data_IF_158915468940
#
_entry.id   IF_158915468940
#
_cell.length_a   1.000
_cell.length_b   1.000
_cell.length_c   1.000
_cell.angle_alpha   90.00
_cell.angle_beta   90.00
_cell.angle_gamma   90.00
#
_symmetry.space_group_name_H-M   'P 1'
#
loop_
_entity.id
_entity.type
_entity.pdbx_description
1 polymer ?
#
# COMPACT_ATOMS: atom_id res chain seq x y z
N UNK A 1 -18.76 -8.69 47.68
CA UNK A 1 -19.42 -9.29 45.68
C UNK A 1 -18.26 -8.78 44.93
N UNK A 2 -17.22 -10.04 44.46
CA UNK A 2 -16.17 -10.48 43.77
C UNK A 2 -16.93 -10.44 42.44
N UNK A 3 -16.66 -9.94 41.08
CA UNK A 3 -16.83 -10.60 40.01
C UNK A 3 -15.81 -11.00 39.51
N UNK A 4 -15.73 -12.09 39.41
CA UNK A 4 -14.75 -12.95 38.47
C UNK A 4 -14.73 -12.51 37.04
N UNK A 5 -13.22 -12.26 37.17
CA UNK A 5 -12.71 -12.09 35.45
C UNK A 5 -13.03 -13.40 34.64
N UNK A 6 -13.93 -13.53 33.65
CA UNK A 6 -13.76 -14.28 32.50
C UNK A 6 -12.37 -14.85 32.68
N UNK A 7 -11.70 -16.10 32.09
CA UNK A 7 -10.74 -16.71 32.18
C UNK A 7 -11.27 -16.99 30.25
N UNK A 8 -10.51 -15.86 29.80
CA UNK A 8 -10.32 -15.90 28.14
C UNK A 8 -9.47 -17.06 28.21
N UNK A 9 -9.50 -18.85 27.04
CA UNK A 9 -8.43 -19.37 26.71
C UNK A 9 -7.15 -19.26 26.08
N UNK A 10 -6.22 -19.36 26.24
CA UNK A 10 -5.04 -19.34 25.83
C UNK A 10 -4.72 -19.09 23.83
N UNK A 11 -5.45 -19.36 23.37
CA UNK A 11 -6.43 -19.04 22.57
C UNK A 11 -6.40 -17.61 22.09
N UNK A 12 -6.97 -16.91 22.63
CA UNK A 12 -7.34 -15.61 21.92
C UNK A 12 -6.29 -13.86 21.76
N UNK A 13 -4.93 -15.27 21.90
CA UNK A 13 -3.99 -13.85 21.80
C UNK A 13 -3.04 -14.01 20.82
N UNK A 14 -3.95 -14.95 19.96
CA UNK A 14 -2.90 -15.28 18.48
C UNK A 14 -3.52 -14.15 17.40
N UNK A 15 -4.06 -12.92 18.35
CA UNK A 15 -4.96 -12.12 17.32
C UNK A 15 -4.34 -10.41 17.89
N UNK A 16 -3.54 -10.10 18.08
CA UNK A 16 -2.65 -8.70 18.18
C UNK A 16 -1.75 -9.23 16.40
N UNK A 17 -2.12 -8.30 15.44
CA UNK A 17 -1.55 -8.58 13.94
C UNK A 17 -0.15 -8.27 14.08
N UNK A 18 -0.01 -7.11 15.05
CA UNK A 18 1.67 -6.93 15.33
C UNK A 18 2.00 -7.41 16.05
N UNK A 19 3.53 -8.03 15.70
CA UNK A 19 5.04 -8.33 16.37
C UNK A 19 5.72 -7.76 16.42
N UNK A 20 6.73 -7.31 17.16
CA UNK A 20 8.30 -6.96 17.42
C UNK A 20 8.96 -6.52 16.15
N UNK A 21 9.16 -7.59 14.99
CA UNK A 21 9.38 -7.41 14.01
C UNK A 21 8.98 -6.72 12.96
N UNK A 22 7.65 -5.93 13.11
CA UNK A 22 7.21 -5.10 12.57
C UNK A 22 7.70 -3.93 12.86
N UNK A 23 7.87 -3.42 13.69
CA UNK A 23 8.54 -2.08 14.40
C UNK A 23 10.28 -2.09 13.88
N UNK A 24 10.63 -3.24 13.99
CA UNK A 24 12.24 -3.37 13.88
C UNK A 24 12.57 -4.52 12.76
N UNK A 25 12.20 -4.26 11.62
CA UNK A 25 12.37 -5.36 10.66
C UNK A 25 13.94 -5.43 10.01
N UNK A 26 14.48 -6.73 10.09
CA UNK A 26 15.67 -6.68 9.45
C UNK A 26 15.86 -6.79 7.94
N UNK A 27 16.52 -7.01 7.23
CA UNK A 27 16.95 -6.37 5.92
C UNK A 27 16.37 -7.38 4.94
N UNK A 28 16.10 -8.78 5.57
CA UNK A 28 14.85 -9.74 4.85
C UNK A 28 13.75 -8.82 4.61
N UNK A 29 12.81 -8.64 6.19
CA UNK A 29 11.75 -8.38 6.48
C UNK A 29 10.88 -7.24 6.19
N UNK A 30 12.27 -5.64 5.84
CA UNK A 30 12.17 -5.03 5.07
C UNK A 30 11.57 -4.99 3.54
N UNK A 31 11.88 -5.90 3.08
CA UNK A 31 11.40 -6.53 1.83
C UNK A 31 10.08 -6.97 1.53
N UNK A 32 9.28 -7.39 3.40
CA UNK A 32 8.12 -7.98 2.81
C UNK A 32 6.82 -6.77 3.33
N UNK A 33 6.27 -6.38 1.72
CA UNK A 33 4.95 -5.73 2.27
C UNK A 33 4.01 -6.05 2.76
N UNK A 34 3.76 -7.35 3.64
CA UNK A 34 2.62 -7.85 4.49
C UNK A 34 3.18 -7.06 5.51
N UNK A 35 4.54 -6.91 6.17
CA UNK A 35 4.73 -6.47 7.19
C UNK A 35 4.18 -5.04 7.69
N UNK A 36 4.69 -4.22 6.49
CA UNK A 36 3.82 -2.87 6.67
C UNK A 36 2.26 -2.76 6.56
N UNK A 37 1.50 -3.32 5.57
CA UNK A 37 0.10 -3.89 5.52
C UNK A 37 -0.27 -3.95 6.98
N UNK A 38 0.58 -4.95 7.18
CA UNK A 38 -0.48 -5.49 8.87
C UNK A 38 -0.47 -4.05 10.23
N UNK A 39 1.00 -3.33 10.32
CA UNK A 39 0.82 -1.82 10.79
C UNK A 39 -0.31 -1.25 10.61
N UNK A 40 -0.34 -0.91 9.01
CA UNK A 40 -1.55 0.11 9.31
C UNK A 40 -3.07 -0.54 8.83
N UNK A 41 -3.38 -1.34 9.26
CA UNK A 41 -4.60 -2.09 8.97
C UNK A 41 -5.60 -1.39 10.12
N UNK A 42 -6.83 -1.74 9.60
CA UNK A 42 -7.94 -0.82 10.34
C UNK A 42 -8.07 -1.92 11.53
N UNK A 43 -7.82 -3.14 12.11
CA UNK A 43 -7.55 -3.59 13.61
C UNK A 43 -6.61 -2.47 14.24
N UNK A 44 -5.30 -2.34 13.65
CA UNK A 44 -4.34 -1.31 14.44
C UNK A 44 -4.60 0.23 14.91
N UNK A 45 -5.30 0.36 13.90
CA UNK A 45 -5.71 2.04 14.33
C UNK A 45 -7.06 2.14 14.85
N UNK A 46 -7.84 0.62 14.75
CA UNK A 46 -9.06 0.62 16.09
C UNK A 46 -8.30 0.58 17.53
N UNK A 47 -7.18 -0.27 17.80
CA UNK A 47 -6.77 -0.55 18.68
C UNK A 47 -5.77 0.64 18.87
N UNK A 48 -5.31 1.90 18.67
CA UNK A 48 -4.74 2.47 18.99
C UNK A 48 -5.98 4.04 19.34
N UNK A 49 -7.05 3.96 18.70
CA UNK A 49 -7.90 4.50 19.31
C UNK A 49 -9.05 4.15 20.42
N UNK A 50 -8.83 2.96 20.97
CA UNK A 50 -9.17 2.00 22.10
C UNK A 50 -8.69 2.79 23.27
N UNK A 51 -6.87 2.83 22.66
CA UNK A 51 -5.81 2.85 23.77
C UNK A 51 -5.60 4.16 24.22
N UNK A 52 -6.20 4.82 23.05
CA UNK A 52 -6.22 6.76 23.58
C UNK A 52 -7.94 6.67 24.19
N UNK A 53 -8.82 6.05 23.87
CA UNK A 53 -10.14 6.59 24.55
C UNK A 53 -10.02 6.10 26.32
N UNK A 54 -9.23 4.80 26.09
CA UNK A 54 -8.74 4.13 27.73
C UNK A 54 -7.85 4.92 28.47
N UNK A 55 -7.08 5.73 28.12
CA UNK A 55 -6.07 6.11 28.39
C UNK A 55 -4.75 5.39 29.00
N UNK A 56 -4.26 4.32 28.14
CA UNK A 56 -3.34 3.11 28.51
C UNK A 56 -2.26 4.47 28.30
N UNK A 57 -1.33 3.67 28.99
CA UNK A 57 0.46 4.17 29.32
C UNK A 57 0.64 4.30 27.97
N UNK A 58 1.40 5.48 27.99
CA UNK A 58 1.80 6.06 26.79
C UNK A 58 1.56 6.67 25.70
N UNK A 59 -0.30 6.50 25.84
CA UNK A 59 -1.19 7.04 24.98
C UNK A 59 -1.72 8.58 25.69
N UNK A 60 -1.24 8.67 26.49
CA UNK A 60 -2.27 10.02 27.13
C UNK A 60 -1.35 11.21 26.37
N UNK A 61 -0.48 11.41 25.57
CA UNK A 61 -0.79 12.81 24.72
C UNK A 61 -1.41 12.52 23.60
N UNK A 62 -2.62 12.84 23.61
CA UNK A 62 -3.56 12.95 23.12
C UNK A 62 -3.27 13.79 21.62
N UNK A 63 -2.55 14.84 21.23
CA UNK A 63 -1.76 15.47 20.17
C UNK A 63 -1.14 14.31 19.40
N UNK A 64 0.00 13.23 19.92
CA UNK A 64 0.90 12.76 19.15
C UNK A 64 0.11 11.72 18.50
N UNK A 65 -0.96 10.79 19.79
CA UNK A 65 -1.11 9.94 19.00
C UNK A 65 -2.50 10.18 18.01
N UNK A 66 -3.57 11.44 17.79
CA UNK A 66 -4.27 11.32 17.08
C UNK A 66 -3.57 11.47 15.58
N UNK A 67 -2.22 12.07 15.24
CA UNK A 67 -1.49 12.68 14.83
C UNK A 67 -1.25 11.11 13.76
N UNK A 68 -0.91 10.34 14.97
CA UNK A 68 -0.60 8.65 14.52
C UNK A 68 -1.44 8.11 13.52
N UNK A 69 -2.38 8.26 14.69
CA UNK A 69 -3.93 7.67 14.21
C UNK A 69 -3.92 8.15 12.88
N UNK A 70 -4.47 9.34 12.30
CA UNK A 70 -4.59 10.39 11.29
C UNK A 70 -3.57 9.75 10.09
N UNK A 71 -2.60 9.58 10.16
CA UNK A 71 -1.17 9.03 9.66
C UNK A 71 -1.40 7.83 8.84
N UNK A 72 -2.11 6.70 10.35
CA UNK A 72 -2.13 5.43 9.32
C UNK A 72 -3.67 5.51 8.90
N UNK A 73 -4.66 5.81 9.56
CA UNK A 73 -6.00 6.16 8.30
C UNK A 73 -5.42 6.55 6.95
N UNK A 74 -4.75 7.49 6.45
CA UNK A 74 -4.01 8.14 5.63
C UNK A 74 -3.66 7.21 4.67
N UNK A 75 -2.46 6.33 5.14
CA UNK A 75 -1.73 5.22 4.02
C UNK A 75 -2.82 4.12 4.46
N UNK A 76 -3.59 3.74 4.85
CA UNK A 76 -4.25 2.73 5.05
C UNK A 76 -5.36 2.92 3.51
N UNK A 77 -5.91 3.79 3.48
CA UNK A 77 -7.21 4.32 2.68
C UNK A 77 -6.02 4.17 1.28
N UNK A 78 -5.00 4.83 1.40
CA UNK A 78 -3.86 5.19 -0.29
C UNK A 78 -3.88 3.56 -0.70
N UNK A 79 -3.57 2.74 0.24
CA UNK A 79 -3.40 1.08 -0.30
C UNK A 79 -5.30 0.76 -0.68
N UNK A 80 -5.61 0.87 0.39
CA UNK A 80 -6.74 0.42 0.24
C UNK A 80 -7.36 0.98 -1.45
N UNK A 81 -7.35 2.28 -1.84
CA UNK A 81 -8.16 2.25 -3.20
C UNK A 81 -6.62 1.42 -4.36
N UNK A 82 -5.21 1.46 -3.93
CA UNK A 82 -4.60 1.20 -5.33
C UNK A 82 -4.80 -0.65 -5.69
N UNK A 83 -5.19 -0.80 -4.08
CA UNK A 83 -5.62 -2.52 -4.13
C UNK A 83 -6.75 -2.90 -4.58
N UNK A 84 -7.77 -2.67 -5.48
CA UNK A 84 -8.99 -2.77 -5.74
C UNK A 84 -8.89 -4.14 -7.01
N UNK A 85 -8.99 -5.26 -6.78
CA UNK A 85 -8.39 -6.24 -7.23
C UNK A 85 -9.75 -7.22 -8.31
N UNK A 86 -10.95 -7.24 -7.79
CA UNK A 86 -12.15 -7.44 -8.39
C UNK A 86 -13.15 -6.71 -8.13
N UNK A 87 -14.27 -7.26 -8.87
CA UNK A 87 -15.78 -6.66 -8.79
C UNK A 87 -16.50 -6.69 -7.77
N UNK A 88 -16.24 -7.64 -6.57
CA UNK A 88 -16.76 -8.19 -5.33
C UNK A 88 -16.13 -8.49 -4.24
N UNK A 89 -14.88 -7.77 -4.23
CA UNK A 89 -13.70 -8.13 -3.60
C UNK A 89 -14.29 -6.86 -1.99
N UNK A 90 -15.34 -5.80 -2.26
CA UNK A 90 -16.04 -4.60 -1.22
C UNK A 90 -17.53 -5.42 -0.96
N UNK A 91 -18.13 -6.41 -1.53
CA UNK A 91 -19.21 -7.12 -0.86
C UNK A 91 -18.74 -8.47 0.18
N UNK A 92 -17.15 -9.09 -0.41
CA UNK A 92 -16.61 -10.43 0.57
C UNK A 92 -16.15 -9.76 1.63
N UNK A 93 -15.29 -8.21 1.41
CA UNK A 93 -14.94 -7.56 2.50
C UNK A 93 -15.53 -6.76 3.90
N UNK A 94 -17.14 -6.68 3.03
CA UNK A 94 -17.62 -5.49 3.22
C UNK A 94 -16.87 -4.20 3.40
N UNK A 95 -15.97 -3.82 2.85
CA UNK A 95 -15.62 -2.93 2.43
C UNK A 95 -15.75 -1.84 1.58
N UNK A 96 -16.22 -0.80 1.62
CA UNK A 96 -17.39 0.06 -0.06
C UNK A 96 -15.93 0.67 -0.72
N UNK A 97 -15.10 1.31 0.08
CA UNK A 97 -14.00 1.50 -0.44
C UNK A 97 -13.58 0.49 -1.61
N UNK A 98 -13.34 -0.48 -1.47
CA UNK A 98 -12.63 -1.49 -2.61
C UNK A 98 -13.39 -1.68 -3.30
N UNK A 99 -14.63 -1.26 -3.99
CA UNK A 99 -15.17 -1.35 -5.24
C UNK A 99 -14.58 -1.06 -6.15
N UNK A 100 -15.10 -1.48 -7.25
CA UNK A 100 -14.49 -1.87 -8.59
C UNK A 100 -15.24 0.42 -9.26
N UNK A 101 -14.07 1.15 -9.82
CA UNK A 101 -14.31 2.21 -10.24
C UNK A 101 -15.19 1.87 -11.66
N UNK A 102 -16.69 2.84 -11.13
CA UNK A 102 -17.27 3.10 -12.10
C UNK A 102 -17.47 4.25 -12.88
N UNK A 103 -17.48 5.39 -12.27
CA UNK A 103 -18.06 7.06 -11.85
C UNK A 103 -16.56 7.34 -12.21
N UNK A 104 -16.26 8.33 -13.17
CA UNK A 104 -15.35 8.79 -13.39
C UNK A 104 -14.81 10.43 -12.08
N UNK A 105 -16.39 10.79 -11.75
CA UNK A 105 -16.04 11.24 -10.58
C UNK A 105 -16.83 10.47 -9.36
N UNK A 106 -15.84 9.56 -8.91
CA UNK A 106 -15.66 9.09 -7.44
C UNK A 106 -15.01 9.70 -6.38
N UNK A 107 -15.60 9.77 -5.33
CA UNK A 107 -14.79 10.67 -4.12
C UNK A 107 -13.57 10.05 -3.84
N UNK A 108 -13.55 8.85 -4.17
CA UNK A 108 -11.86 8.08 -3.60
C UNK A 108 -11.03 8.33 -4.51
N UNK A 109 -11.26 9.32 -6.15
CA UNK A 109 -10.30 9.79 -6.89
C UNK A 109 -9.94 11.24 -6.14
N UNK A 110 -10.70 12.23 -5.95
CA UNK A 110 -10.89 13.32 -5.75
C UNK A 110 -10.34 13.18 -4.32
N UNK A 111 -10.22 12.08 -3.43
CA UNK A 111 -9.17 11.85 -2.15
C UNK A 111 -7.66 11.77 -2.45
N UNK A 112 -7.83 11.10 -3.71
CA UNK A 112 -5.91 10.93 -4.17
C UNK A 112 -5.73 12.57 -4.96
N UNK A 113 -6.62 13.19 -5.37
CA UNK A 113 -6.11 13.90 -6.01
C UNK A 113 -5.93 15.40 -4.87
N UNK A 114 -6.59 15.43 -4.07
CA UNK A 114 -7.05 16.69 -3.30
C UNK A 114 -6.65 16.53 -1.74
N UNK A 115 -7.14 15.59 -1.08
CA UNK A 115 -7.15 15.39 0.51
C UNK A 115 -5.86 14.78 0.79
N UNK A 116 -5.17 14.08 0.02
CA UNK A 116 -3.92 13.25 0.88
C UNK A 116 -2.87 13.60 0.26
N UNK A 117 -2.54 14.54 -0.70
CA UNK A 117 -1.79 15.70 -1.46
C UNK A 117 -1.81 16.87 -0.31
N UNK A 118 -2.76 17.46 0.30
CA UNK A 118 -3.10 18.51 1.18
C UNK A 118 -2.54 18.00 1.80
N UNK A 119 -2.78 17.01 2.73
CA UNK A 119 -2.22 16.47 4.40
C UNK A 119 -0.55 16.16 3.70
N UNK A 120 -0.42 16.15 3.02
CA UNK A 120 1.19 15.90 3.38
C UNK A 120 1.94 17.01 2.93
N UNK A 121 0.95 17.77 2.24
CA UNK A 121 1.94 19.57 2.26
C UNK A 121 1.77 20.00 3.25
N UNK A 122 0.63 19.78 4.09
CA UNK A 122 0.48 20.21 5.48
C UNK A 122 1.34 19.89 6.55
N UNK A 123 1.93 18.29 6.25
CA UNK A 123 2.86 17.50 7.32
C UNK A 123 4.11 18.38 6.85
N UNK A 124 4.76 18.23 5.62
CA UNK A 124 6.00 19.06 5.23
C UNK A 124 6.22 20.35 5.30
N UNK A 125 5.47 21.57 5.74
CA UNK A 125 4.93 22.83 5.88
C UNK A 125 5.07 22.52 7.60
N UNK A 126 4.55 21.70 8.56
CA UNK A 126 5.27 21.70 9.64
C UNK A 126 6.54 21.23 10.20
N UNK A 127 6.84 20.65 9.02
CA UNK A 127 8.44 20.13 9.33
C UNK A 127 9.37 21.08 9.48
N UNK A 128 9.15 21.34 8.19
CA UNK A 128 9.97 22.91 7.73
C UNK A 128 10.56 23.90 8.79
N UNK A 129 8.77 24.44 9.55
CA UNK A 129 8.73 25.38 10.51
C UNK A 129 8.88 25.07 11.46
N UNK A 130 9.01 23.61 12.05
CA UNK A 130 10.10 23.10 13.12
C UNK A 130 11.29 22.44 13.34
N UNK A 131 11.89 22.96 11.86
CA UNK A 131 13.12 23.31 12.00
C UNK A 131 13.72 21.22 11.92
N UNK A 132 12.39 20.56 11.95
CA UNK A 132 12.76 19.03 11.95
C UNK A 132 12.35 18.34 10.86
N UNK A 133 13.69 18.55 10.01
CA UNK A 133 14.37 17.59 8.85
C UNK A 133 14.27 16.33 8.78
N UNK A 134 14.23 15.93 9.75
CA UNK A 134 14.27 14.05 9.64
C UNK A 134 12.63 13.58 10.12
N UNK A 135 11.81 14.74 10.31
CA UNK A 135 10.06 14.35 10.56
C UNK A 135 9.46 14.46 9.35
N UNK A 136 9.62 14.35 8.27
CA UNK A 136 9.39 14.08 6.84
C UNK A 136 9.53 12.95 6.17
N UNK A 137 8.68 12.72 5.02
CA UNK A 137 9.38 11.82 3.86
C UNK A 137 10.55 12.29 3.08
N UNK A 138 11.18 10.98 2.60
CA UNK A 138 12.34 11.73 1.84
C UNK A 138 11.95 12.50 0.59
N UNK A 139 12.55 13.46 -0.10
CA UNK A 139 12.20 13.83 -1.09
C UNK A 139 11.52 13.21 -2.31
N UNK A 140 12.53 12.45 -2.63
CA UNK A 140 11.61 11.58 -4.06
C UNK A 140 10.77 10.56 -3.71
N UNK A 141 10.33 10.29 -2.26
CA UNK A 141 9.71 9.29 -1.59
C UNK A 141 7.83 9.83 -2.11
N UNK A 142 8.24 11.51 -1.54
CA UNK A 142 6.99 12.86 -1.21
C UNK A 142 6.58 12.71 -2.77
N UNK A 143 7.67 13.29 -3.43
CA UNK A 143 7.24 13.18 -4.81
C UNK A 143 6.66 12.06 -5.83
N UNK A 144 7.15 10.95 -5.56
CA UNK A 144 6.68 9.97 -5.92
C UNK A 144 5.27 9.32 -5.83
N UNK A 145 4.83 9.83 -4.01
CA UNK A 145 3.66 9.37 -3.72
C UNK A 145 2.97 10.77 -4.49
N UNK A 146 2.84 11.86 -4.49
CA UNK A 146 2.03 12.78 -5.28
C UNK A 146 1.74 12.75 -6.61
N UNK A 147 3.00 11.65 -7.58
CA UNK A 147 2.94 11.56 -8.57
C UNK A 147 2.02 10.19 -8.98
N UNK A 148 2.05 9.48 -8.10
CA UNK A 148 1.13 8.04 -8.11
C UNK A 148 -0.33 8.45 -7.95
N UNK A 149 -0.34 9.00 -6.81
CA UNK A 149 -1.93 9.87 -6.87
C UNK A 149 -2.99 10.06 -8.59
N UNK A 150 -1.98 11.68 -8.45
CA UNK A 150 -2.25 11.75 -9.53
C UNK A 150 -2.47 10.95 -10.99
N UNK A 151 -1.39 10.03 -11.06
CA UNK A 151 -1.32 9.44 -12.38
C UNK A 151 -2.22 8.71 -11.90
N UNK A 152 -2.58 7.46 -11.10
CA UNK A 152 -3.68 6.65 -10.77
C UNK A 152 -5.32 7.55 -11.27
N UNK A 153 -5.29 8.79 -10.55
CA UNK A 153 -6.88 9.68 -10.82
C UNK A 153 -6.87 9.51 -12.04
N UNK A 154 -5.81 10.25 -12.65
CA UNK A 154 -6.01 10.31 -13.92
C UNK A 154 -6.65 9.14 -15.26
N UNK A 155 -5.40 7.97 -14.86
CA UNK A 155 -5.52 7.19 -15.61
C UNK A 155 -7.12 6.50 -15.75
N UNK A 156 -7.75 6.04 -14.06
CA UNK A 156 -8.55 5.68 -13.87
C UNK A 156 -9.80 6.82 -14.80
N UNK A 157 -9.86 7.84 -14.54
CA UNK A 157 -10.63 8.58 -15.42
C UNK A 157 -10.53 8.91 -16.75
N UNK A 158 -9.30 8.69 -17.47
CA UNK A 158 -9.35 8.52 -18.80
C UNK A 158 -10.06 7.36 -19.18
N UNK A 159 -9.57 6.08 -18.54
CA UNK A 159 -10.10 4.97 -19.00
C UNK A 159 -11.67 4.92 -19.04
N UNK A 160 -12.51 5.13 -18.11
CA UNK A 160 -14.00 5.23 -17.95
C UNK A 160 -14.42 6.54 -18.92
N UNK A 161 -13.65 7.42 -19.05
CA UNK A 161 -14.26 8.73 -20.16
C UNK A 161 -13.98 8.65 -21.50
N UNK A 162 -12.82 8.53 -21.74
CA UNK A 162 -12.62 8.57 -23.27
C UNK A 162 -12.58 6.86 -23.74
N UNK A 163 -11.82 5.82 -22.93
CA UNK A 163 -12.07 4.40 -23.43
C UNK A 163 -13.40 3.83 -23.05
N UNK A 164 -14.29 4.66 -22.40
CA UNK A 164 -15.71 4.09 -22.13
C UNK A 164 -15.67 2.55 -21.53
N UNK A 165 -14.69 2.16 -20.36
CA UNK A 165 -14.56 1.02 -19.89
C UNK A 165 -15.70 0.68 -18.72
N UNK A 166 -16.42 -0.56 -18.72
CA UNK A 166 -17.23 -0.48 -17.76
C UNK A 166 -16.79 0.00 -16.40
N UNK A 167 -15.59 -1.15 -16.15
CA UNK A 167 -15.01 -0.43 -14.26
C UNK A 167 -13.41 -0.16 -14.90
N UNK A 168 -12.77 0.12 -13.90
CA UNK A 168 -11.23 -0.34 -13.79
C UNK A 168 -11.10 -0.67 -12.31
N UNK A 169 -9.90 -1.46 -12.23
CA UNK A 169 -9.18 -2.06 -11.56
C UNK A 169 -8.05 -1.69 -11.23
N UNK A 170 -7.72 -0.67 -9.89
CA UNK A 170 -6.22 -0.13 -9.90
C UNK A 170 -5.33 -1.50 -9.30
N UNK A 171 -5.70 -2.52 -8.82
CA UNK A 171 -4.45 -3.19 -8.50
C UNK A 171 -3.85 -3.64 -9.65
N UNK A 172 -4.37 -3.86 -11.13
CA UNK A 172 -3.53 -4.24 -12.44
C UNK A 172 -2.66 -2.89 -12.79
N UNK A 173 -2.40 -1.58 -11.89
CA UNK A 173 -1.61 -0.35 -12.57
C UNK A 173 -0.03 -1.01 -11.67
N UNK A 174 -0.22 -1.97 -10.64
CA UNK A 174 1.12 -2.13 -10.02
C UNK A 174 1.63 -3.37 -10.40
N UNK A 175 3.28 -2.92 -10.41
CA UNK A 175 4.08 -4.06 -10.56
C UNK A 175 4.28 -5.77 -10.04
N UNK A 176 3.21 -6.03 -8.91
CA UNK A 176 2.82 -6.91 -8.26
C UNK A 176 2.84 -8.70 -9.18
N UNK A 177 1.72 -8.32 -10.38
CA UNK A 177 2.16 -9.40 -11.39
C UNK A 177 3.21 -9.84 -12.03
N UNK A 178 4.06 -8.94 -12.25
CA UNK A 178 5.17 -9.60 -12.95
C UNK A 178 5.91 -9.57 -11.92
N UNK A 179 6.53 -9.18 -10.46
CA UNK A 179 7.24 -9.33 -9.83
C UNK A 179 6.66 -11.29 -9.04
N UNK A 180 5.17 -11.67 -9.00
CA UNK A 180 4.76 -13.36 -9.12
C UNK A 180 5.70 -13.36 -10.06
N UNK A 181 4.87 -13.26 -11.37
CA UNK A 181 6.00 -14.10 -12.37
C UNK A 181 7.51 -14.57 -12.24
N UNK A 182 7.95 -13.46 -11.61
CA UNK A 182 9.46 -13.65 -11.22
C UNK A 182 9.90 -14.90 -10.41
N UNK A 183 9.05 -14.64 -9.08
CA UNK A 183 8.80 -15.33 -8.34
C UNK A 183 8.60 -16.95 -8.31
N UNK A 184 8.12 -17.23 -9.25
CA UNK A 184 7.14 -18.54 -10.34
C UNK A 184 8.46 -18.96 -10.77
N UNK A 185 8.99 -18.36 -11.90
CA UNK A 185 10.29 -18.39 -12.73
C UNK A 185 11.38 -19.03 -12.09
N UNK A 186 11.97 -17.93 -10.94
CA UNK A 186 12.98 -18.48 -9.85
C UNK A 186 12.44 -19.46 -8.93
N UNK A 187 11.52 -20.11 -8.74
CA UNK A 187 10.84 -21.73 -8.05
C UNK A 187 11.18 -22.56 -8.67
N UNK A 188 11.01 -22.49 -9.79
CA UNK A 188 11.42 -23.64 -10.91
C UNK A 188 12.40 -23.55 -11.17
N UNK A 189 13.10 -22.85 -10.72
CA UNK A 189 14.77 -23.44 -11.44
C UNK A 189 15.54 -24.29 -10.19
N UNK A 190 14.78 -24.56 -9.22
CA UNK A 190 15.15 -25.00 -7.94
C UNK A 190 15.52 -26.84 -8.02
N UNK A 191 14.12 -27.21 -8.88
CA UNK A 191 14.30 -28.70 -9.32
C UNK A 191 14.93 -29.08 -10.51
N UNK A 192 15.30 -28.36 -10.89
CA UNK A 192 16.08 -28.18 -12.75
C UNK A 192 17.79 -27.95 -12.31
N UNK A 193 18.56 -27.74 -11.28
CA UNK A 193 19.83 -27.53 -11.09
C UNK A 193 20.80 -28.63 -12.17
N UNK A 194 20.12 -29.79 -12.79
CA UNK A 194 21.12 -30.61 -13.26
C UNK A 194 20.57 -30.87 -14.67
N UNK A 195 20.00 -29.76 -15.43
CA UNK A 195 19.51 -29.61 -17.16
C UNK A 195 20.46 -27.93 -17.72
N UNK A 196 21.17 -28.93 -18.61
CA UNK A 196 22.39 -28.32 -19.35
C UNK A 196 21.44 -27.35 -20.61
N UNK A 197 20.15 -27.14 -20.78
CA UNK A 197 19.85 -26.67 -21.78
C UNK A 197 18.71 -25.30 -21.44
N UNK A 198 18.75 -24.91 -20.32
CA UNK A 198 18.14 -23.68 -19.89
C UNK A 198 18.85 -22.66 -19.65
N UNK A 199 19.86 -22.69 -20.44
CA UNK A 199 21.01 -21.37 -20.22
C UNK A 199 20.62 -20.44 -21.51
N UNK A 200 20.59 -21.22 -22.77
CA UNK A 200 19.59 -20.16 -23.69
C UNK A 200 18.14 -19.19 -23.58
N UNK A 201 17.71 -19.73 -22.45
CA UNK A 201 16.51 -18.71 -22.08
C UNK A 201 16.88 -18.00 -20.88
N UNK A 202 17.83 -18.05 -20.08
CA UNK A 202 18.52 -17.28 -19.21
C UNK A 202 19.19 -16.18 -19.84
N UNK A 203 19.78 -15.90 -21.06
CA UNK A 203 20.10 -14.92 -22.05
C UNK A 203 19.45 -14.68 -22.84
N UNK A 204 18.08 -15.34 -23.29
CA UNK A 204 17.18 -14.60 -23.72
C UNK A 204 16.49 -13.76 -22.75
N UNK A 205 16.07 -13.66 -21.52
CA UNK A 205 15.39 -12.85 -20.44
C UNK A 205 16.39 -11.72 -20.10
N UNK A 206 18.16 -11.97 -20.56
CA UNK A 206 18.98 -10.72 -20.36
C UNK A 206 18.90 -9.78 -21.65
N UNK A 207 18.36 -10.44 -22.61
CA UNK A 207 18.69 -9.85 -23.92
C UNK A 207 17.22 -9.14 -24.50
N UNK A 208 15.83 -9.40 -23.82
CA UNK A 208 14.87 -8.90 -24.21
C UNK A 208 14.81 -7.43 -22.97
N UNK A 209 15.34 -7.53 -21.72
CA UNK A 209 15.68 -6.70 -20.40
C UNK A 209 16.30 -5.23 -20.86
N UNK A 210 16.76 -4.97 -22.48
CA UNK A 210 17.81 -3.88 -22.85
C UNK A 210 16.59 -3.27 -23.77
N UNK A 211 15.35 -4.24 -24.39
CA UNK A 211 14.69 -3.79 -25.67
C UNK A 211 13.40 -2.88 -25.23
N UNK A 212 13.12 -2.94 -23.75
CA UNK A 212 11.94 -2.53 -23.21
C UNK A 212 12.10 -0.68 -22.67
N UNK A 213 13.49 -0.44 -22.65
CA UNK A 213 13.67 0.71 -22.62
C UNK A 213 13.91 1.50 -24.28
N UNK A 214 14.14 1.06 -25.34
CA UNK A 214 14.36 1.60 -26.73
C UNK A 214 12.59 2.31 -26.96
N UNK A 215 11.62 0.98 -26.88
CA UNK A 215 10.24 1.08 -27.50
C UNK A 215 9.64 2.50 -26.56
N UNK A 216 9.86 2.67 -26.11
CA UNK A 216 9.23 3.88 -24.92
C UNK A 216 9.87 5.33 -25.54
N UNK A 217 11.25 5.06 -26.50
CA UNK A 217 11.57 6.28 -26.74
C UNK A 217 11.24 7.06 -28.19
N UNK A 218 10.78 6.11 -29.07
CA UNK A 218 10.02 6.30 -30.31
C UNK A 218 8.75 6.41 -30.16
N UNK A 219 7.75 7.04 -29.57
CA UNK A 219 6.71 7.53 -29.52
C UNK A 219 6.01 8.91 -29.33
N UNK A 220 7.41 9.56 -28.85
CA UNK A 220 7.39 11.14 -29.16
C UNK A 220 7.92 11.86 -30.35
N UNK A 221 7.87 11.16 -31.54
CA UNK A 221 7.66 12.03 -32.62
C UNK A 221 7.29 11.29 -33.70
N UNK A 222 5.59 11.82 -33.56
CA UNK A 222 4.57 11.53 -34.71
C UNK A 222 3.42 12.47 -34.31
#
# INVERSE_FOLDING_TARGET
MAVNPICGSHSDIRRMKCAMWETNPNTLERMKVRFAYDVYSEEMIATFQLFQKYGAEDFTNEGHVNATINFMKHVNMFYQIHDVCNTIQHIRQRLAIKKHFTKSDDVRLRYLEETLPKYFKNWKDHTVKTKNSQGFLSKETYEALIFTCASTAACVRYLLKERKFKFVLTRRFSTDNIERMFGAIRSMGEETTNAMWLRPLSLLIKSYGLTFATVLLTVTSL
#
